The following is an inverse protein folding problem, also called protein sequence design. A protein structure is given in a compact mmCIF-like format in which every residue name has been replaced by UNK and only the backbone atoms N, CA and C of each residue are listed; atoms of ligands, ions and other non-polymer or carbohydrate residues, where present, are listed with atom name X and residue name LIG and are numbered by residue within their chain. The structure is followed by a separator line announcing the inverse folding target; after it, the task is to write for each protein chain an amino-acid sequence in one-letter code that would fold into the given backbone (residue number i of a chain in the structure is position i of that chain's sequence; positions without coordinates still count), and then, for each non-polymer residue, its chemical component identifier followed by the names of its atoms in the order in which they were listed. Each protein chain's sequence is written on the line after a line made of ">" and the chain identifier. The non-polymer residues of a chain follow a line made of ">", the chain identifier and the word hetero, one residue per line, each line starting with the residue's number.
data_IF_866935134006
#
_entry.id   IF_866935134006
#
_cell.length_a   1.000
_cell.length_b   1.000
_cell.length_c   1.000
_cell.angle_alpha   90.00
_cell.angle_beta   90.00
_cell.angle_gamma   90.00
#
_symmetry.space_group_name_H-M   'P 1'
#
loop_
_entity.id
_entity.type
_entity.pdbx_description
1 polymer ?
#
# COMPACT_ATOMS: atom_id res chain seq x y z
N UNK A 1 15.32 25.94 5.98
CA UNK A 1 14.21 26.39 5.33
C UNK A 1 13.72 25.10 5.01
N UNK A 2 12.59 24.81 5.57
CA UNK A 2 11.82 23.23 5.43
C UNK A 2 11.23 24.14 3.77
N UNK A 3 10.85 23.17 2.91
CA UNK A 3 10.77 23.37 1.52
C UNK A 3 8.86 23.36 1.73
N UNK A 4 8.19 24.18 0.96
CA UNK A 4 7.03 24.70 1.30
C UNK A 4 6.92 24.69 -0.03
N UNK A 5 5.51 23.71 -0.81
CA UNK A 5 4.54 23.75 -1.90
C UNK A 5 3.19 23.91 -1.77
N UNK A 6 2.90 23.52 -3.08
CA UNK A 6 1.46 23.76 -3.39
C UNK A 6 1.24 22.48 -4.15
N UNK A 7 -0.09 22.27 -3.60
CA UNK A 7 -0.81 20.83 -4.99
C UNK A 7 -2.28 21.56 -5.05
N UNK A 8 -2.88 21.13 -6.30
CA UNK A 8 -4.04 21.33 -6.92
C UNK A 8 -4.57 19.91 -6.42
N UNK A 9 -5.44 19.95 -5.76
CA UNK A 9 -6.23 18.52 -5.69
C UNK A 9 -7.44 18.65 -6.27
N UNK A 10 -7.18 18.45 -8.07
CA UNK A 10 -8.14 18.54 -9.12
C UNK A 10 -9.36 17.01 -9.01
N UNK A 11 -10.47 17.05 -8.85
CA UNK A 11 -11.48 16.21 -8.55
C UNK A 11 -12.27 16.73 -10.06
N UNK A 12 -11.70 15.04 -10.58
CA UNK A 12 -12.54 15.29 -12.23
C UNK A 12 -14.27 15.12 -12.21
N UNK A 13 -14.71 14.59 -11.09
CA UNK A 13 -16.28 15.08 -10.87
C UNK A 13 -16.82 16.44 -10.11
N UNK A 14 -15.87 17.31 -10.26
CA UNK A 14 -16.35 18.72 -9.22
C UNK A 14 -14.93 19.74 -9.82
N UNK A 15 -15.97 20.79 -10.22
CA UNK A 15 -14.78 22.08 -10.54
C UNK A 15 -14.36 22.51 -9.61
N UNK A 16 -14.25 22.34 -8.18
CA UNK A 16 -13.94 22.51 -6.94
C UNK A 16 -12.70 21.76 -6.71
N UNK A 17 -11.73 22.86 -7.21
CA UNK A 17 -10.24 22.73 -7.45
C UNK A 17 -9.44 22.95 -5.83
N UNK A 18 -9.38 21.97 -4.92
CA UNK A 18 -9.06 22.12 -3.52
C UNK A 18 -7.56 22.34 -3.60
N UNK A 19 -7.20 23.73 -2.88
CA UNK A 19 -5.42 23.98 -3.01
C UNK A 19 -5.12 23.44 -1.32
N UNK A 20 -3.91 22.37 -1.40
CA UNK A 20 -3.46 22.24 -0.28
C UNK A 20 -1.53 22.66 -0.16
N UNK A 21 -1.69 23.29 0.68
CA UNK A 21 -0.96 24.05 1.21
C UNK A 21 0.03 23.08 1.97
N UNK A 22 1.38 22.83 1.81
CA UNK A 22 1.97 21.70 2.85
C UNK A 22 2.97 22.64 3.05
N UNK A 23 3.49 22.99 4.39
CA UNK A 23 4.53 23.94 4.99
C UNK A 23 5.53 23.36 5.18
N UNK A 24 5.18 21.54 4.87
CA UNK A 24 6.10 20.54 5.29
C UNK A 24 6.32 19.12 4.56
N UNK A 25 6.89 20.05 3.55
CA UNK A 25 6.95 18.95 2.09
C UNK A 25 8.03 17.90 2.27
N UNK A 26 8.96 17.79 3.60
CA UNK A 26 9.57 16.38 3.92
C UNK A 26 8.79 14.76 3.40
N UNK A 27 9.29 14.23 2.32
CA UNK A 27 8.99 13.07 2.91
C UNK A 27 9.34 12.46 3.98
N UNK A 28 7.87 12.56 4.40
CA UNK A 28 8.06 11.89 6.16
C UNK A 28 8.28 10.16 5.69
N UNK A 29 9.32 9.39 5.86
CA UNK A 29 9.66 8.05 5.90
C UNK A 29 9.50 7.97 7.14
N UNK A 30 7.47 8.39 7.16
CA UNK A 30 6.66 7.19 8.44
C UNK A 30 6.91 5.56 8.88
N UNK A 31 7.85 5.34 8.81
CA UNK A 31 8.14 3.31 9.59
C UNK A 31 6.37 3.36 9.89
N UNK A 32 5.20 3.21 8.81
CA UNK A 32 4.12 3.26 9.08
C UNK A 32 3.70 1.26 9.77
N UNK A 33 3.18 1.59 10.66
CA UNK A 33 3.31 -0.49 11.10
C UNK A 33 2.20 -0.70 10.15
N UNK A 34 2.80 -2.00 9.76
CA UNK A 34 2.08 -3.22 8.94
C UNK A 34 0.10 -3.51 9.33
N UNK A 35 -0.62 -3.48 8.68
CA UNK A 35 -1.75 -3.19 9.00
C UNK A 35 -2.54 -4.24 7.66
N UNK A 36 -2.77 -4.81 8.80
CA UNK A 36 -4.01 -6.32 7.48
C UNK A 36 -5.36 -5.32 6.93
N UNK A 37 -5.35 -5.86 5.51
CA UNK A 37 -6.50 -4.96 4.66
C UNK A 37 -7.96 -5.59 4.66
N UNK A 38 -8.63 -5.53 5.67
CA UNK A 38 -9.79 -6.35 5.43
C UNK A 38 -10.71 -6.50 3.85
N UNK A 39 -10.00 -6.17 2.62
CA UNK A 39 -10.39 -6.28 0.92
C UNK A 39 -9.39 -7.57 0.78
N UNK A 40 -8.39 -8.19 1.44
CA UNK A 40 -7.50 -9.14 1.09
C UNK A 40 -8.38 -10.24 1.74
N UNK A 41 -9.14 -10.16 2.36
CA UNK A 41 -9.79 -11.81 2.62
C UNK A 41 -10.55 -12.12 1.59
N UNK A 42 -11.24 -10.95 0.54
CA UNK A 42 -12.08 -10.99 -1.09
C UNK A 42 -11.44 -11.81 -1.62
N UNK A 43 -9.97 -11.32 -1.71
CA UNK A 43 -9.32 -12.29 -3.01
C UNK A 43 -8.81 -13.99 -2.25
N UNK A 44 -8.98 -14.85 -2.67
CA UNK A 44 -9.37 -16.05 -2.56
C UNK A 44 -7.56 -16.56 -2.22
N UNK A 45 -6.32 -16.18 -2.63
CA UNK A 45 -5.50 -16.30 -3.01
C UNK A 45 -4.47 -16.04 -1.70
N UNK A 46 -5.37 -14.79 -0.89
CA UNK A 46 -4.59 -14.36 0.18
C UNK A 46 -4.45 -15.40 1.21
N UNK A 47 -5.82 -16.32 1.53
CA UNK A 47 -4.87 -17.76 2.12
C UNK A 47 -3.92 -18.14 2.15
N UNK A 48 -3.97 -18.63 0.39
CA UNK A 48 -2.76 -19.12 -0.29
C UNK A 48 -1.54 -18.89 -0.06
N UNK A 49 -1.39 -17.47 0.35
CA UNK A 49 -0.33 -16.35 0.45
C UNK A 49 0.39 -16.84 2.27
N UNK A 50 -1.06 -16.64 3.02
CA UNK A 50 -0.24 -16.94 4.86
C UNK A 50 -0.23 -18.38 4.66
N UNK A 51 -1.17 -19.67 4.20
CA UNK A 51 -0.55 -21.39 4.69
C UNK A 51 0.64 -20.89 3.98
N UNK A 52 1.43 -20.73 2.56
CA UNK A 52 2.58 -21.12 2.57
C UNK A 52 3.44 -20.31 3.20
N UNK A 53 3.45 -18.57 3.39
CA UNK A 53 4.15 -18.56 4.79
C UNK A 53 4.18 -18.96 6.19
N UNK A 54 3.33 -19.22 6.47
CA UNK A 54 3.32 -20.09 7.85
C UNK A 54 3.76 -21.46 7.62
N UNK A 55 3.95 -21.94 6.41
CA UNK A 55 4.32 -23.87 6.13
C UNK A 55 5.97 -23.58 6.38
N UNK A 56 6.63 -22.26 6.42
CA UNK A 56 8.34 -22.24 7.10
C UNK A 56 8.43 -22.84 8.04
N UNK A 57 9.86 -23.63 7.96
CA UNK A 57 10.52 -24.03 8.96
C UNK A 57 11.35 -23.00 9.71
N UNK A 58 11.30 -22.71 10.84
CA UNK A 58 11.68 -22.08 12.18
C UNK A 58 11.96 -22.67 13.39
N UNK A 59 13.51 -23.05 13.34
CA UNK A 59 13.93 -23.32 14.64
C UNK A 59 14.23 -21.93 15.75
N UNK A 60 14.25 -22.72 16.78
CA UNK A 60 14.18 -21.90 18.45
C UNK A 60 12.84 -21.93 19.26
N UNK A 61 12.72 -20.92 20.33
CA UNK A 61 11.60 -21.30 21.11
C UNK A 61 10.59 -20.83 20.33
N UNK A 62 9.48 -21.55 21.18
CA UNK A 62 7.61 -21.23 20.56
C UNK A 62 7.66 -19.81 20.14
N UNK A 63 8.17 -18.71 21.38
CA UNK A 63 7.97 -17.54 20.88
C UNK A 63 8.43 -16.77 19.80
N UNK A 64 9.78 -17.43 19.67
CA UNK A 64 10.38 -16.77 18.31
C UNK A 64 10.04 -17.43 17.02
N UNK A 65 9.71 -18.49 17.42
CA UNK A 65 9.04 -19.49 16.22
C UNK A 65 7.57 -18.37 15.80
N UNK A 66 6.83 -18.45 16.37
CA UNK A 66 5.79 -17.63 15.97
C UNK A 66 6.09 -16.31 15.58
N UNK A 67 6.85 -15.41 16.14
CA UNK A 67 7.76 -13.55 15.79
C UNK A 67 8.08 -14.11 14.17
N UNK A 68 8.69 -14.83 14.20
CA UNK A 68 9.34 -15.28 12.42
C UNK A 68 7.89 -15.58 11.70
N UNK A 69 7.53 -16.71 11.83
CA UNK A 69 6.22 -16.52 10.87
C UNK A 69 5.38 -15.44 10.45
N UNK A 70 4.65 -15.22 11.67
CA UNK A 70 4.42 -13.73 11.41
C UNK A 70 4.84 -12.87 10.58
N UNK A 71 6.15 -12.70 10.81
CA UNK A 71 7.22 -11.19 10.18
C UNK A 71 7.22 -12.26 8.14
N UNK A 72 7.36 -13.52 8.50
CA UNK A 72 7.58 -13.66 6.91
C UNK A 72 5.47 -14.05 6.47
N UNK A 73 4.76 -14.01 7.02
CA UNK A 73 3.22 -13.52 6.03
C UNK A 73 3.42 -12.24 6.37
N UNK A 74 4.06 -11.41 6.62
CA UNK A 74 3.50 -10.31 6.90
C UNK A 74 4.27 -9.47 5.51
N UNK A 75 5.45 -10.03 5.11
CA UNK A 75 6.23 -10.25 3.69
C UNK A 75 5.74 -10.13 2.51
N UNK A 76 5.34 -11.93 2.48
CA UNK A 76 4.79 -12.59 1.58
C UNK A 76 3.13 -11.23 1.10
N UNK A 77 2.56 -11.33 2.42
CA UNK A 77 1.12 -10.46 2.12
C UNK A 77 1.45 -9.26 1.73
N UNK A 78 2.74 -8.37 1.98
CA UNK A 78 3.03 -7.07 1.34
C UNK A 78 3.38 -6.85 -0.03
N UNK A 79 4.17 -7.91 -0.24
CA UNK A 79 5.14 -8.75 -1.90
C UNK A 79 3.60 -8.76 -2.89
N UNK A 80 2.62 -9.72 -2.22
CA UNK A 80 1.44 -10.01 -3.20
C UNK A 80 0.12 -9.18 -3.32
N UNK A 81 0.24 -8.09 -1.87
CA UNK A 81 -0.65 -7.02 -2.40
C UNK A 81 0.25 -5.92 -3.69
N UNK A 82 1.71 -5.54 -3.66
CA UNK A 82 2.12 -4.95 -4.54
C UNK A 82 1.60 -5.59 -6.05
N UNK A 83 1.93 -6.64 -6.14
CA UNK A 83 1.64 -7.40 -7.58
C UNK A 83 0.34 -7.63 -7.70
N UNK A 84 -0.70 -7.55 -7.16
CA UNK A 84 -2.32 -8.36 -7.37
C UNK A 84 -2.56 -6.33 -7.36
N UNK A 85 -2.20 -5.61 -6.47
CA UNK A 85 -3.05 -4.24 -6.54
C UNK A 85 -1.99 -3.04 -6.84
N UNK A 86 -1.18 -3.72 -7.22
CA UNK A 86 0.11 -2.32 -7.29
C UNK A 86 -0.02 -2.10 -8.78
N UNK A 87 -0.54 -3.15 -9.90
CA UNK A 87 -1.27 -2.92 -10.87
C UNK A 87 -2.60 -2.48 -11.49
N UNK A 88 -3.30 -2.61 -10.13
CA UNK A 88 -4.69 -1.77 -10.52
C UNK A 88 -3.98 -0.41 -9.89
N UNK A 89 -3.33 -0.22 -8.88
CA UNK A 89 -3.19 1.21 -9.10
C UNK A 89 -2.42 1.95 -10.27
N UNK A 90 -1.60 1.37 -11.13
CA UNK A 90 -0.99 1.69 -11.81
C UNK A 90 -1.80 2.06 -13.18
N UNK A 91 -2.70 1.26 -13.26
CA UNK A 91 -3.75 1.16 -14.23
C UNK A 91 -5.05 2.72 -13.73
N UNK A 92 -5.27 2.92 -12.51
CA UNK A 92 -6.27 3.82 -12.62
C UNK A 92 -5.49 5.19 -12.70
N UNK A 93 -4.14 4.93 -12.08
CA UNK A 93 -2.99 6.48 -12.14
C UNK A 93 -3.09 6.61 -14.33
N UNK A 94 -2.95 5.46 -14.78
CA UNK A 94 -2.78 5.35 -16.22
C UNK A 94 -4.15 6.28 -17.09
N UNK A 95 -5.20 5.61 -16.66
CA UNK A 95 -6.74 6.15 -16.79
C UNK A 95 -6.38 7.72 -16.39
N UNK A 96 -6.92 7.80 -15.25
CA UNK A 96 -6.81 9.60 -15.11
C UNK A 96 -5.99 10.28 -15.91
N UNK A 97 -4.62 10.12 -15.88
CA UNK A 97 -3.67 10.76 -16.99
C UNK A 97 -4.39 10.70 -18.31
N UNK A 98 -4.70 9.75 -18.95
CA UNK A 98 -5.85 9.87 -20.30
C UNK A 98 -6.90 10.91 -20.14
N UNK A 99 -7.99 10.96 -18.62
CA UNK A 99 -8.63 11.55 -19.00
C UNK A 99 -8.74 13.16 -19.00
N UNK A 100 -7.68 13.53 -18.02
CA UNK A 100 -7.33 14.89 -17.97
C UNK A 100 -6.49 15.71 -19.12
N UNK A 101 -5.94 14.30 -20.44
CA UNK A 101 -5.43 15.00 -22.03
C UNK A 101 -6.82 15.61 -22.40
N UNK A 102 -7.84 14.80 -22.36
CA UNK A 102 -9.37 15.30 -22.87
C UNK A 102 -10.06 16.48 -22.45
N UNK A 103 -10.06 16.49 -20.83
CA UNK A 103 -10.35 17.63 -20.51
C UNK A 103 -9.93 18.78 -20.20
#
# INVERSE_FOLDING_TARGET
>A
MGKVGVKHLSNANSNHNTILLDTHLEPKNLNRPFRFKAMWTKDERSSAVVKNAWQAEVEGSHAFRLARKLEETKQDLKKWNREVFGLVRERIKALQANIAEIQ
#
